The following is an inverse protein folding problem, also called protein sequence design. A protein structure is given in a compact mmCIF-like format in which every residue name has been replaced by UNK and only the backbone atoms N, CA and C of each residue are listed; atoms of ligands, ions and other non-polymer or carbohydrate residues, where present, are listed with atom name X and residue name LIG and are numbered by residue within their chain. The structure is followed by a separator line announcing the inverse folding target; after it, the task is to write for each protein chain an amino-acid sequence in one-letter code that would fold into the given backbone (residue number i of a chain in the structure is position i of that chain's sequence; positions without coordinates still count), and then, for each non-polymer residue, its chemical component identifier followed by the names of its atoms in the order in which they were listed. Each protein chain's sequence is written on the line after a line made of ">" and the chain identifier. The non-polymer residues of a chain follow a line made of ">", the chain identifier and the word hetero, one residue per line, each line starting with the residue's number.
data_IF_026953303588
#
_entry.id   IF_026953303588
#
_cell.length_a   1.000
_cell.length_b   1.000
_cell.length_c   1.000
_cell.angle_alpha   90.00
_cell.angle_beta   90.00
_cell.angle_gamma   90.00
#
_symmetry.space_group_name_H-M   'P 1'
#
loop_
_entity.id
_entity.type
_entity.pdbx_description
1 polymer ?
#
# COMPACT_ATOMS: atom_id res chain seq x y z
N UNK A 1 29.28 -30.18 -21.16
CA UNK A 1 28.62 -31.53 -20.90
C UNK A 1 28.03 -31.19 -19.54
N UNK A 2 29.11 -30.30 -18.19
CA UNK A 2 28.65 -30.04 -17.34
C UNK A 2 28.15 -28.18 -17.48
N UNK A 3 27.65 -27.32 -17.61
CA UNK A 3 26.84 -26.47 -18.05
C UNK A 3 25.79 -27.26 -17.85
N UNK A 4 25.31 -27.97 -19.04
CA UNK A 4 23.84 -28.66 -19.55
C UNK A 4 23.19 -29.22 -18.13
N UNK A 5 24.25 -29.83 -17.84
CA UNK A 5 23.17 -30.83 -16.21
C UNK A 5 23.47 -29.74 -15.40
N UNK A 6 24.16 -28.62 -14.96
CA UNK A 6 23.69 -27.76 -13.68
C UNK A 6 22.68 -26.84 -14.45
N UNK A 7 22.01 -26.53 -15.55
CA UNK A 7 21.29 -26.11 -16.02
C UNK A 7 19.71 -26.78 -15.40
N UNK A 8 19.84 -27.99 -15.90
CA UNK A 8 19.11 -29.24 -16.05
C UNK A 8 18.34 -29.44 -14.12
N UNK A 9 19.57 -29.28 -13.51
CA UNK A 9 19.50 -29.42 -12.14
C UNK A 9 18.87 -28.12 -11.68
N UNK A 10 18.97 -27.24 -12.03
CA UNK A 10 18.34 -25.71 -11.47
C UNK A 10 16.98 -25.83 -11.82
N UNK A 11 16.66 -26.30 -13.21
CA UNK A 11 15.14 -26.33 -13.77
C UNK A 11 14.64 -27.31 -12.72
N UNK A 12 14.81 -28.35 -12.29
CA UNK A 12 13.97 -29.41 -11.21
C UNK A 12 14.08 -29.07 -10.35
N UNK A 13 14.99 -27.64 -9.30
CA UNK A 13 14.91 -27.57 -7.82
C UNK A 13 13.53 -26.09 -7.94
N UNK A 14 13.78 -25.55 -9.02
CA UNK A 14 12.94 -24.80 -9.15
C UNK A 14 11.54 -24.82 -9.62
N UNK A 15 11.37 -26.00 -10.30
CA UNK A 15 9.93 -26.05 -10.86
C UNK A 15 8.96 -26.59 -9.85
N UNK A 16 9.12 -26.90 -8.58
CA UNK A 16 7.87 -27.35 -7.51
C UNK A 16 7.53 -25.99 -7.23
N UNK A 17 8.36 -25.00 -7.05
CA UNK A 17 7.98 -23.82 -6.90
C UNK A 17 7.25 -22.83 -7.69
N UNK A 18 7.73 -22.54 -9.15
CA UNK A 18 7.15 -22.68 -9.72
C UNK A 18 5.89 -23.01 -10.31
N UNK A 19 5.59 -24.25 -10.01
CA UNK A 19 4.47 -25.23 -10.27
C UNK A 19 3.42 -24.56 -9.42
N UNK A 20 3.41 -24.32 -7.90
CA UNK A 20 2.78 -23.80 -7.20
C UNK A 20 2.39 -22.09 -7.10
N UNK A 21 3.47 -21.54 -7.67
CA UNK A 21 2.93 -20.18 -8.11
C UNK A 21 2.05 -20.05 -9.26
N UNK A 22 2.06 -20.95 -10.59
CA UNK A 22 1.12 -21.02 -11.42
C UNK A 22 -0.24 -21.27 -10.85
N UNK A 23 -0.20 -22.52 -10.54
CA UNK A 23 -1.51 -23.12 -9.67
C UNK A 23 -2.50 -22.21 -8.48
N UNK A 24 -1.74 -21.67 -7.80
CA UNK A 24 -1.91 -20.96 -6.75
C UNK A 24 -2.56 -19.57 -7.24
N UNK A 25 -1.79 -19.00 -7.76
CA UNK A 25 -2.05 -17.20 -8.53
C UNK A 25 -2.46 -17.10 -9.34
N UNK A 26 -1.70 -17.79 -10.86
CA UNK A 26 -2.13 -17.39 -12.30
C UNK A 26 -3.11 -18.09 -12.42
N UNK A 27 -3.45 -19.46 -12.38
CA UNK A 27 -4.69 -20.18 -12.08
C UNK A 27 -6.66 -19.30 -11.96
N UNK A 28 -6.52 -19.28 -10.62
CA UNK A 28 -7.27 -18.45 -10.36
C UNK A 28 -7.20 -17.21 -10.85
N UNK A 29 -6.45 -16.37 -10.93
CA UNK A 29 -6.03 -15.30 -11.53
C UNK A 29 -6.82 -14.88 -13.17
N UNK A 30 -6.53 -16.23 -14.33
CA UNK A 30 -7.07 -16.57 -15.21
C UNK A 30 -8.86 -17.06 -15.50
N UNK A 31 -9.11 -17.40 -14.07
CA UNK A 31 -10.64 -17.79 -13.83
C UNK A 31 -11.32 -16.59 -13.23
N UNK A 32 -10.74 -15.56 -12.49
CA UNK A 32 -10.89 -14.36 -12.39
C UNK A 32 -11.37 -13.43 -13.81
N UNK A 33 -10.80 -13.33 -14.97
CA UNK A 33 -10.54 -13.27 -16.20
C UNK A 33 -11.76 -13.52 -16.60
N UNK A 34 -12.22 -14.78 -16.70
CA UNK A 34 -12.83 -15.77 -17.65
C UNK A 34 -14.51 -15.23 -16.87
N UNK A 35 -14.69 -14.92 -15.57
CA UNK A 35 -15.60 -14.91 -14.74
C UNK A 35 -16.02 -13.75 -15.06
N UNK A 36 -15.29 -12.41 -14.92
CA UNK A 36 -15.10 -11.25 -15.35
C UNK A 36 -16.42 -10.96 -17.04
N UNK A 37 -16.25 -12.01 -17.51
CA UNK A 37 -16.39 -11.99 -19.01
C UNK A 37 -18.40 -12.70 -19.15
N UNK A 38 -18.49 -13.02 -17.65
CA UNK A 38 -19.83 -13.80 -17.61
C UNK A 38 -20.35 -13.39 -16.53
N UNK A 39 -21.94 -13.02 -16.94
CA UNK A 39 -23.12 -13.10 -15.74
C UNK A 39 -23.14 -14.40 -14.97
N UNK A 40 -22.04 -14.32 -14.10
CA UNK A 40 -22.23 -15.38 -12.84
C UNK A 40 -22.80 -14.46 -12.02
N UNK A 41 -23.96 -15.32 -11.14
CA UNK A 41 -24.53 -14.76 -10.07
C UNK A 41 -24.77 -15.82 -8.72
N UNK A 42 -24.18 -15.74 -7.56
CA UNK A 42 -24.10 -16.74 -6.62
C UNK A 42 -25.55 -17.36 -6.08
N UNK A 43 -26.76 -16.04 -6.16
CA UNK A 43 -28.05 -17.20 -5.69
C UNK A 43 -28.73 -17.36 -6.77
N UNK A 44 -28.08 -17.57 -8.58
CA UNK A 44 -28.72 -17.88 -9.43
C UNK A 44 -27.68 -18.49 -10.23
N UNK A 45 -26.73 -19.88 -9.94
CA UNK A 45 -25.88 -20.74 -11.10
C UNK A 45 -26.29 -20.52 -12.10
N UNK A 46 -27.76 -20.69 -12.92
CA UNK A 46 -28.18 -20.87 -14.02
C UNK A 46 -28.64 -19.35 -14.69
N UNK A 47 -28.45 -18.61 -16.25
CA UNK A 47 -27.44 -19.51 -16.92
C UNK A 47 -26.21 -18.88 -16.86
N UNK A 48 -24.80 -18.96 -16.54
CA UNK A 48 -23.91 -18.39 -16.91
C UNK A 48 -23.87 -17.92 -18.25
N UNK A 49 -24.39 -16.91 -18.81
CA UNK A 49 -24.09 -16.38 -19.83
C UNK A 49 -22.97 -15.79 -20.05
N UNK A 50 -22.36 -15.67 -21.05
CA UNK A 50 -21.06 -15.20 -21.81
C UNK A 50 -21.58 -13.51 -22.33
N UNK A 51 -21.10 -12.81 -21.46
CA UNK A 51 -21.48 -11.30 -21.25
C UNK A 51 -20.24 -10.38 -22.33
N UNK A 52 -19.24 -11.03 -22.34
CA UNK A 52 -18.46 -9.80 -23.05
C UNK A 52 -17.77 -9.07 -22.14
N UNK A 53 -17.38 -7.53 -22.64
CA UNK A 53 -16.96 -6.31 -22.21
C UNK A 53 -18.53 -5.71 -21.51
N UNK A 54 -19.51 -6.56 -21.41
CA UNK A 54 -20.89 -5.44 -20.35
C UNK A 54 -20.32 -4.84 -19.21
N UNK A 55 -19.90 -5.66 -18.67
CA UNK A 55 -19.50 -5.56 -16.93
C UNK A 55 -18.74 -4.02 -17.04
N UNK A 56 -17.37 -4.39 -17.74
CA UNK A 56 -16.48 -3.24 -18.02
C UNK A 56 -17.16 -1.46 -18.46
N UNK A 57 -18.14 -1.91 -19.30
CA UNK A 57 -18.48 -0.56 -19.88
C UNK A 57 -19.50 -0.42 -18.72
N UNK A 58 -20.58 -1.06 -17.94
CA UNK A 58 -21.14 -0.62 -16.73
C UNK A 58 -20.10 0.16 -16.06
N UNK A 59 -19.10 -0.57 -15.31
CA UNK A 59 -18.36 -0.14 -14.67
C UNK A 59 -18.03 1.44 -14.39
N UNK A 60 -17.55 1.20 -16.17
CA UNK A 60 -16.69 2.80 -16.04
C UNK A 60 -18.07 3.54 -16.60
N UNK A 61 -18.91 3.52 -17.01
CA UNK A 61 -20.11 4.55 -17.55
C UNK A 61 -21.20 4.55 -17.27
N UNK A 62 -21.70 3.97 -16.52
CA UNK A 62 -23.15 4.02 -15.39
C UNK A 62 -22.98 3.46 -13.77
N UNK A 63 -21.80 3.29 -13.80
CA UNK A 63 -21.74 2.80 -11.82
C UNK A 63 -20.89 3.96 -11.37
N UNK A 64 -22.00 4.48 -10.73
CA UNK A 64 -20.92 5.87 -9.80
C UNK A 64 -20.12 5.65 -8.26
N UNK A 65 -20.77 4.26 -7.97
CA UNK A 65 -20.14 3.34 -6.82
C UNK A 65 -18.88 2.88 -7.14
N UNK A 66 -18.49 3.37 -8.49
CA UNK A 66 -17.33 2.90 -8.98
C UNK A 66 -16.26 4.15 -8.82
N UNK A 67 -16.72 4.93 -9.20
CA UNK A 67 -15.82 6.38 -9.46
C UNK A 67 -15.25 6.47 -8.10
N UNK A 68 -16.45 6.77 -7.31
CA UNK A 68 -16.52 7.00 -5.62
C UNK A 68 -15.20 6.12 -5.12
N UNK A 69 -14.93 4.85 -5.40
CA UNK A 69 -14.44 3.62 -4.66
C UNK A 69 -12.93 3.93 -5.33
N UNK A 70 -12.90 4.40 -6.78
CA UNK A 70 -11.85 4.30 -7.71
C UNK A 70 -11.09 5.71 -6.84
N UNK A 71 -11.57 6.75 -6.81
CA UNK A 71 -11.43 7.97 -5.49
C UNK A 71 -10.61 7.79 -4.66
N UNK A 72 -11.77 7.14 -3.67
CA UNK A 72 -11.76 6.78 -2.30
C UNK A 72 -10.10 6.02 -2.21
N UNK A 73 -9.77 5.07 -3.13
CA UNK A 73 -8.92 4.27 -3.17
C UNK A 73 -7.36 4.90 -3.59
N UNK A 74 -7.48 5.76 -4.83
CA UNK A 74 -6.41 6.70 -4.96
C UNK A 74 -5.76 7.50 -3.66
N UNK A 75 -6.89 8.44 -3.07
CA UNK A 75 -7.16 9.06 -2.15
C UNK A 75 -6.30 8.31 -0.80
N UNK A 76 -6.63 7.61 -0.31
CA UNK A 76 -6.42 6.76 0.64
C UNK A 76 -5.09 5.96 0.77
N UNK A 77 -4.54 5.69 -0.73
CA UNK A 77 -3.55 5.29 -1.00
C UNK A 77 -2.24 6.36 -1.20
N UNK A 78 -2.71 7.45 -1.44
CA UNK A 78 -1.56 8.71 -2.01
C UNK A 78 -1.41 9.35 -0.15
N UNK A 79 -2.61 9.30 0.56
CA UNK A 79 -2.25 10.09 1.59
C UNK A 79 -1.56 9.35 3.07
N UNK A 80 -1.70 7.71 2.57
CA UNK A 80 -0.95 6.63 3.52
C UNK A 80 0.34 6.79 3.18
N UNK A 81 0.10 6.56 1.92
CA UNK A 81 1.90 6.45 1.80
C UNK A 81 2.68 7.66 1.58
N UNK A 82 2.37 8.60 1.42
CA UNK A 82 3.05 9.86 2.07
C UNK A 82 3.13 10.65 3.03
N UNK A 83 2.17 10.00 4.22
CA UNK A 83 2.07 10.34 5.54
C UNK A 83 3.55 9.13 5.93
N UNK A 84 3.26 7.97 5.65
CA UNK A 84 4.35 6.93 5.48
C UNK A 84 5.87 6.96 5.39
N UNK A 85 5.69 7.51 4.32
CA UNK A 85 7.23 7.92 4.10
C UNK A 85 7.58 9.21 4.59
N UNK A 86 7.06 10.30 4.64
CA UNK A 86 7.79 11.30 5.20
C UNK A 86 8.02 10.82 7.01
N UNK A 87 6.88 9.93 7.72
CA UNK A 87 7.07 9.77 8.99
C UNK A 87 8.46 8.88 8.61
N UNK A 88 8.51 7.98 7.94
CA UNK A 88 9.13 6.76 8.21
C UNK A 88 11.17 7.57 7.72
N UNK A 89 10.87 8.51 6.90
CA UNK A 89 12.24 8.98 6.32
C UNK A 89 12.93 9.96 7.57
N UNK A 90 11.70 10.86 8.62
CA UNK A 90 12.31 11.47 9.47
C UNK A 90 12.74 10.51 10.86
N UNK A 91 12.32 9.19 11.20
CA UNK A 91 12.82 8.31 11.67
C UNK A 91 13.98 7.51 11.34
N UNK A 92 14.32 7.13 9.91
CA UNK A 92 15.22 6.77 9.33
C UNK A 92 15.98 7.57 9.93
N UNK A 93 16.48 9.10 9.63
CA UNK A 93 17.19 9.88 9.67
C UNK A 93 17.78 10.79 11.11
N UNK A 94 16.76 9.71 12.20
CA UNK A 94 17.19 9.74 13.80
C UNK A 94 17.91 9.15 14.01
N UNK A 95 17.49 7.56 13.59
CA UNK A 95 17.94 6.26 13.50
C UNK A 95 19.41 6.39 12.84
N UNK A 96 19.83 6.97 12.40
CA UNK A 96 20.81 6.88 11.37
C UNK A 96 21.74 7.30 11.77
N UNK A 97 21.57 8.48 13.45
CA UNK A 97 22.30 9.14 14.36
C UNK A 97 22.80 7.79 15.16
N UNK A 98 24.22 8.37 15.86
CA UNK A 98 24.93 7.55 17.40
C UNK A 98 24.07 7.88 18.21
N UNK A 99 23.07 7.08 18.47
CA UNK A 99 22.11 7.23 19.39
C UNK A 99 22.32 6.00 20.66
N UNK A 100 22.39 6.25 21.62
CA UNK A 100 22.76 4.95 22.47
C UNK A 100 21.23 4.18 22.97
N UNK A 101 21.41 2.63 22.84
CA UNK A 101 19.57 1.93 22.67
C UNK A 101 19.28 1.96 21.46
N UNK A 102 19.75 2.59 19.91
CA UNK A 102 19.45 2.42 18.39
C UNK A 102 18.67 1.19 18.35
N UNK A 103 19.24 0.32 18.91
CA UNK A 103 18.76 -1.48 18.65
C UNK A 103 17.03 -1.62 19.42
N UNK A 104 16.82 -1.14 20.49
CA UNK A 104 15.73 -1.69 21.15
C UNK A 104 14.70 -0.60 20.24
N UNK A 105 15.31 0.45 19.76
CA UNK A 105 14.13 1.77 19.29
C UNK A 105 13.70 0.88 18.03
N UNK A 106 15.12 0.65 17.06
CA UNK A 106 14.87 -0.13 15.88
C UNK A 106 13.63 -1.39 16.28
N UNK A 107 13.35 -2.08 17.11
CA UNK A 107 12.66 -3.40 17.85
C UNK A 107 11.31 -2.49 17.60
N UNK A 108 11.37 -2.01 18.86
CA UNK A 108 10.08 -1.21 19.31
C UNK A 108 9.16 -0.93 18.31
N UNK A 109 9.99 0.01 16.87
CA UNK A 109 9.22 0.57 15.76
C UNK A 109 8.99 -0.53 14.59
N UNK A 110 9.26 -1.39 15.09
CA UNK A 110 8.83 -2.46 13.88
C UNK A 110 7.71 -3.46 14.39
N UNK A 111 7.36 -3.22 15.67
CA UNK A 111 5.94 -3.74 16.64
C UNK A 111 4.70 -3.42 15.27
N UNK A 112 4.38 -2.43 14.95
CA UNK A 112 3.62 -2.39 14.45
C UNK A 112 3.15 -3.10 12.28
N UNK A 113 4.57 -3.18 12.34
CA UNK A 113 4.44 -4.00 10.83
C UNK A 113 4.57 -5.84 11.43
N UNK A 114 4.61 -6.54 12.15
CA UNK A 114 4.73 -7.66 12.69
C UNK A 114 2.88 -7.71 13.10
N UNK A 115 2.35 -7.41 13.88
CA UNK A 115 1.08 -7.23 13.76
C UNK A 115 0.01 -7.61 13.32
N UNK A 116 -0.85 -8.55 13.13
CA UNK A 116 -1.47 -9.01 11.74
C UNK A 116 -2.66 -8.02 12.02
N UNK A 117 -2.99 -7.66 10.62
CA UNK A 117 -3.72 -6.63 10.20
C UNK A 117 -5.35 -6.29 10.71
N UNK A 118 -5.96 -8.09 11.18
CA UNK A 118 -7.08 -8.35 11.94
C UNK A 118 -6.81 -7.33 13.41
N UNK A 119 -6.05 -8.04 13.67
CA UNK A 119 -5.51 -7.78 15.35
C UNK A 119 -5.34 -5.66 15.35
N UNK A 120 -4.44 -5.11 14.61
CA UNK A 120 -4.32 -3.86 14.25
C UNK A 120 -5.81 -3.18 14.06
N UNK A 121 -7.06 -3.51 13.31
CA UNK A 121 -8.10 -2.97 13.05
C UNK A 121 -9.03 -3.02 14.60
N UNK A 122 -8.68 -4.34 15.56
CA UNK A 122 -9.29 -4.16 16.87
C UNK A 122 -8.99 -3.67 17.59
N UNK A 123 -7.38 -3.51 17.70
CA UNK A 123 -6.72 -2.35 18.76
C UNK A 123 -7.20 -0.68 18.41
N UNK A 124 -7.47 -0.88 16.93
CA UNK A 124 -7.70 0.65 16.41
C UNK A 124 -9.15 0.91 16.27
N UNK A 125 -10.06 0.16 16.40
CA UNK A 125 -11.86 0.26 16.58
C UNK A 125 -11.88 0.12 18.14
N UNK A 126 -11.17 0.03 18.83
CA UNK A 126 -10.98 -0.03 20.66
C UNK A 126 -10.70 1.50 20.80
N UNK A 127 -9.40 1.98 20.25
CA UNK A 127 -8.29 3.29 20.50
C UNK A 127 -9.58 4.39 20.23
N UNK A 128 -10.15 4.16 19.07
CA UNK A 128 -10.82 5.34 18.33
C UNK A 128 -12.74 4.99 18.75
N UNK A 129 -13.26 4.23 19.94
CA UNK A 129 -14.01 4.23 20.39
C UNK A 129 -14.67 5.19 21.14
N UNK A 130 -15.74 6.26 20.96
CA UNK A 130 -16.56 7.38 21.22
C UNK A 130 -16.50 7.68 22.79
N UNK A 131 -16.73 6.61 23.27
CA UNK A 131 -17.16 6.02 24.65
C UNK A 131 -15.58 5.88 25.42
N UNK A 132 -14.98 4.92 25.35
CA UNK A 132 -14.28 4.64 25.75
C UNK A 132 -12.57 4.69 25.37
N UNK A 133 -12.54 5.22 23.92
CA UNK A 133 -11.66 5.37 23.45
C UNK A 133 -10.37 5.92 23.83
N UNK A 134 -8.99 5.38 23.94
CA UNK A 134 -7.92 6.06 24.68
C UNK A 134 -7.35 7.07 23.20
N UNK A 135 -7.84 7.63 22.37
CA UNK A 135 -7.70 9.34 21.37
C UNK A 135 -8.62 10.30 21.96
N UNK A 136 -9.73 9.86 21.96
CA UNK A 136 -10.21 10.88 22.95
C UNK A 136 -10.41 11.30 24.37
N UNK A 137 -10.11 10.01 24.84
CA UNK A 137 -9.24 10.84 25.95
C UNK A 137 -8.28 11.45 26.23
N UNK A 138 -7.14 11.03 25.22
CA UNK A 138 -5.82 12.07 25.00
C UNK A 138 -6.11 13.74 24.90
N UNK A 139 -7.23 13.56 24.07
CA UNK A 139 -7.29 14.82 23.31
C UNK A 139 -8.11 15.48 24.33
N UNK A 140 -9.00 15.42 24.94
CA UNK A 140 -10.03 15.84 25.54
C UNK A 140 -9.25 16.43 27.08
N UNK A 141 -8.82 15.51 27.79
CA UNK A 141 -7.71 16.28 28.26
C UNK A 141 -6.26 16.56 28.18
N UNK A 142 -6.36 16.76 27.16
CA UNK A 142 -4.88 17.59 26.49
C UNK A 142 -5.58 19.34 26.62
N UNK A 143 -6.53 19.46 26.41
CA UNK A 143 -7.27 20.65 26.05
C UNK A 143 -7.46 20.88 24.23
N UNK A 144 -7.04 19.98 23.88
CA UNK A 144 -7.01 19.71 22.13
C UNK A 144 -8.46 19.87 21.61
N UNK A 145 -9.54 18.99 21.81
CA UNK A 145 -10.29 19.10 21.77
C UNK A 145 -11.54 19.47 22.96
N UNK A 146 -12.94 19.77 22.35
CA UNK A 146 -14.01 20.28 23.51
C UNK A 146 -14.85 18.94 23.34
N UNK A 147 -14.49 18.20 22.72
CA UNK A 147 -15.73 17.34 22.83
C UNK A 147 -15.22 15.95 22.37
N UNK A 148 -15.78 14.74 22.31
CA UNK A 148 -15.25 13.23 21.67
C UNK A 148 -15.32 13.77 20.01
N UNK A 149 -14.31 13.39 19.20
CA UNK A 149 -14.36 12.94 17.65
C UNK A 149 -15.42 11.36 17.60
N UNK A 150 -16.18 11.92 16.98
CA UNK A 150 -16.73 10.32 16.33
C UNK A 150 -15.68 9.59 15.16
N UNK A 151 -14.67 9.43 15.24
CA UNK A 151 -13.68 8.90 14.19
C UNK A 151 -14.30 8.22 13.15
N UNK A 152 -14.87 7.22 13.87
CA UNK A 152 -15.51 6.19 12.74
C UNK A 152 -16.87 6.18 12.02
N UNK A 153 -17.92 7.35 12.76
CA UNK A 153 -19.36 7.05 12.76
C UNK A 153 -19.32 8.29 12.01
N UNK A 154 -18.02 9.22 11.89
CA UNK A 154 -18.34 10.45 10.87
C UNK A 154 -18.12 10.28 9.47
N UNK A 155 -18.74 10.54 8.49
CA UNK A 155 -18.60 10.18 7.13
C UNK A 155 -16.73 10.79 7.08
N UNK A 156 -16.76 12.69 7.52
CA UNK A 156 -15.42 13.52 7.46
C UNK A 156 -14.41 12.74 7.96
N UNK A 157 -14.78 11.90 9.16
CA UNK A 157 -13.37 11.97 10.07
C UNK A 157 -13.09 9.88 9.85
N UNK A 158 -13.74 9.43 9.01
CA UNK A 158 -14.13 7.85 8.95
C UNK A 158 -12.51 7.41 8.26
N UNK A 159 -12.33 8.59 6.90
CA UNK A 159 -11.38 8.14 6.06
C UNK A 159 -9.92 8.22 6.52
N UNK A 160 -9.92 9.67 7.21
CA UNK A 160 -8.56 10.15 7.74
C UNK A 160 -8.30 9.02 9.26
N UNK A 161 -9.21 8.89 9.96
CA UNK A 161 -8.75 7.57 10.81
C UNK A 161 -8.39 6.50 10.52
N UNK A 162 -8.95 5.58 9.75
CA UNK A 162 -8.70 4.94 8.46
C UNK A 162 -7.02 4.74 7.34
N UNK A 163 -6.61 5.66 7.24
CA UNK A 163 -5.12 6.78 6.93
C UNK A 163 -4.39 6.61 8.05
N UNK A 164 -4.92 7.02 9.29
CA UNK A 164 -3.79 7.01 10.20
C UNK A 164 -2.87 5.79 10.37
N UNK A 165 -4.34 4.78 10.57
CA UNK A 165 -4.59 3.17 11.16
C UNK A 165 -3.23 2.20 9.67
N UNK A 166 -2.94 3.05 8.78
CA UNK A 166 -2.67 2.40 7.69
C UNK A 166 -0.84 3.33 7.79
N UNK A 167 -1.07 4.74 7.90
CA UNK A 167 0.02 5.12 8.06
C UNK A 167 1.16 4.51 9.02
N UNK A 168 0.60 4.21 10.63
CA UNK A 168 1.07 3.46 11.78
C UNK A 168 1.47 2.03 11.48
N UNK A 169 0.91 1.38 10.43
CA UNK A 169 0.99 -0.29 9.74
C UNK A 169 2.38 -0.02 8.91
N UNK A 170 2.22 0.98 8.45
CA UNK A 170 3.25 0.74 6.88
C UNK A 170 4.65 1.65 6.98
N UNK A 171 4.43 2.36 8.34
CA UNK A 171 6.02 3.16 8.28
C UNK A 171 6.84 2.43 8.52
N UNK A 172 6.82 1.26 9.66
CA UNK A 172 8.11 0.72 10.40
C UNK A 172 8.79 -0.08 8.90
N UNK A 173 8.30 -0.83 8.06
CA UNK A 173 9.28 -1.14 6.46
C UNK A 173 9.56 -0.36 5.89
N UNK A 174 9.18 0.91 5.66
CA UNK A 174 9.55 2.06 4.96
C UNK A 174 10.88 2.57 5.67
N UNK A 175 10.34 2.92 7.33
CA UNK A 175 12.04 3.34 7.62
C UNK A 175 13.21 2.24 8.12
N UNK A 176 13.08 1.02 7.68
CA UNK A 176 14.22 -0.25 7.47
C UNK A 176 14.80 0.19 6.64
N UNK A 177 13.61 -0.09 5.38
CA UNK A 177 14.52 0.15 3.75
C UNK A 177 15.08 1.43 4.16
N UNK A 178 14.24 2.69 4.34
CA UNK A 178 15.28 3.60 4.04
C UNK A 178 16.97 3.82 4.89
N UNK A 179 16.21 3.36 5.89
CA UNK A 179 17.78 3.44 6.88
C UNK A 179 18.72 2.60 6.13
N UNK A 180 18.51 1.01 5.83
CA UNK A 180 19.44 0.80 4.99
C UNK A 180 19.97 1.90 4.13
N UNK A 181 19.15 1.84 3.48
CA UNK A 181 19.51 3.02 2.20
C UNK A 181 20.65 4.11 2.78
N UNK A 182 20.22 5.16 4.00
CA UNK A 182 20.98 6.06 4.26
C UNK A 182 22.58 5.19 4.67
N UNK A 183 22.42 4.15 4.98
CA UNK A 183 23.88 3.26 5.85
C UNK A 183 25.00 3.35 4.57
N UNK A 184 24.36 3.22 3.34
CA UNK A 184 25.03 2.70 2.54
C UNK A 184 25.45 4.07 1.34
N UNK A 185 25.40 5.23 1.74
CA UNK A 185 26.30 6.35 1.47
C UNK A 185 26.82 6.61 1.75
N UNK A 186 28.46 6.54 0.71
CA UNK A 186 29.65 7.20 1.15
C UNK A 186 29.79 8.25 2.25
N UNK A 187 30.64 7.75 2.95
CA UNK A 187 31.12 8.94 4.10
C UNK A 187 31.83 10.24 3.55
N UNK A 188 32.77 9.69 2.46
CA UNK A 188 33.61 10.65 1.73
C UNK A 188 32.98 11.50 0.94
N UNK A 189 31.66 11.13 0.41
CA UNK A 189 30.74 12.76 -0.53
C UNK A 189 30.34 13.71 0.51
N UNK A 190 29.67 12.76 2.08
CA UNK A 190 29.07 13.90 3.04
C UNK A 190 30.07 14.73 3.31
N UNK A 191 31.30 14.28 3.78
CA UNK A 191 32.62 14.80 4.06
C UNK A 191 33.18 15.70 3.11
N UNK A 192 33.13 15.84 1.72
CA UNK A 192 33.39 16.57 0.65
C UNK A 192 32.76 17.64 0.79
N UNK A 193 31.59 17.30 0.60
CA UNK A 193 30.22 18.58 0.70
C UNK A 193 30.37 19.39 1.95
N UNK A 194 30.94 18.70 3.38
CA UNK A 194 31.13 19.37 4.57
C UNK A 194 32.28 20.59 4.10
N UNK A 195 33.58 20.17 3.01
CA UNK A 195 34.95 20.85 3.34
C UNK A 195 34.41 22.15 1.82
N UNK A 196 33.21 21.60 1.16
CA UNK A 196 32.82 22.88 -0.03
C UNK A 196 31.83 23.59 0.90
N UNK A 197 31.28 23.18 2.40
CA UNK A 197 30.74 24.62 2.82
C UNK A 197 29.10 24.26 2.83
N UNK A 198 29.05 23.09 2.54
CA UNK A 198 27.12 22.50 2.41
C UNK A 198 26.75 22.79 3.54
N UNK A 199 25.94 23.31 4.30
CA UNK A 199 25.29 23.08 5.59
C UNK A 199 23.93 21.81 5.37
N UNK A 200 23.99 21.75 6.54
CA UNK A 200 23.14 20.23 6.55
C UNK A 200 22.01 20.08 5.90
N UNK A 201 21.43 21.10 5.71
CA UNK A 201 20.20 20.76 4.75
C UNK A 201 20.42 20.88 3.16
N UNK A 202 21.22 21.58 2.67
CA UNK A 202 22.57 21.39 1.24
C UNK A 202 22.59 20.05 1.05
N UNK A 203 23.53 19.27 2.07
CA UNK A 203 24.30 18.37 2.19
C UNK A 203 22.67 16.88 1.81
N UNK A 204 21.91 16.73 2.52
CA UNK A 204 20.51 16.55 2.82
C UNK A 204 20.20 16.02 1.07
N UNK A 205 19.81 17.50 0.84
CA UNK A 205 19.41 17.32 -0.90
C UNK A 205 20.09 17.21 -1.89
N UNK A 206 21.29 17.64 -1.41
CA UNK A 206 22.58 17.31 -2.98
C UNK A 206 22.93 15.89 -3.41
N UNK A 207 23.11 15.74 -1.93
CA UNK A 207 23.82 14.19 -1.37
C UNK A 207 22.78 13.17 -1.30
N UNK A 208 22.32 12.92 -0.35
CA UNK A 208 22.09 12.09 0.52
C UNK A 208 20.49 11.50 0.02
N UNK A 209 19.33 12.85 -0.46
CA UNK A 209 18.25 12.57 -1.29
C UNK A 209 18.70 11.97 -2.47
N UNK A 210 19.26 12.02 -3.32
CA UNK A 210 19.76 11.49 -4.50
C UNK A 210 20.33 10.04 -3.95
N UNK A 211 21.04 10.25 -3.34
CA UNK A 211 21.59 8.34 -3.06
C UNK A 211 19.81 8.02 -2.79
N UNK A 212 19.38 8.08 -1.62
CA UNK A 212 17.82 7.69 -1.53
C UNK A 212 16.95 7.21 -2.32
N UNK A 213 17.25 7.97 -4.04
CA UNK A 213 15.70 8.31 -4.21
C UNK A 213 15.97 6.97 -5.19
N UNK A 214 16.66 5.68 -5.56
CA UNK A 214 16.36 4.77 -6.68
C UNK A 214 15.21 3.93 -5.10
N UNK A 215 16.16 3.95 -3.61
CA UNK A 215 15.47 2.71 -2.69
C UNK A 215 14.31 3.28 -2.78
N UNK A 216 13.80 4.54 -2.67
CA UNK A 216 12.53 5.37 -2.40
C UNK A 216 11.42 4.90 -3.74
N UNK A 217 11.46 5.41 -4.85
CA UNK A 217 10.95 4.98 -5.71
C UNK A 217 10.42 3.77 -5.82
N UNK A 218 11.29 2.71 -5.16
CA UNK A 218 10.77 0.93 -5.15
C UNK A 218 9.83 0.73 -3.73
N UNK A 219 10.35 1.68 -3.01
CA UNK A 219 9.43 1.26 -1.76
C UNK A 219 8.01 2.15 -1.73
N UNK A 220 8.89 2.86 -2.11
CA UNK A 220 6.95 3.63 -2.68
C UNK A 220 6.06 3.39 -2.85
N UNK A 221 6.47 2.12 -4.18
CA UNK A 221 5.80 2.01 -5.62
C UNK A 221 4.95 0.94 -4.75
N UNK A 222 6.05 -0.54 -4.23
CA UNK A 222 5.65 -1.47 -3.28
C UNK A 222 4.25 -1.02 -2.38
N UNK A 223 4.39 -0.13 -1.91
CA UNK A 223 3.98 0.20 -0.74
C UNK A 223 2.45 0.91 -1.24
N UNK A 224 2.55 1.48 -2.27
CA UNK A 224 1.39 2.16 -3.03
C UNK A 224 0.38 0.84 -4.00
N UNK A 225 1.34 -0.41 -4.40
CA UNK A 225 0.77 -1.49 -4.48
C UNK A 225 -0.30 -2.30 -3.31
N UNK A 226 0.67 -2.11 -2.24
CA UNK A 226 -0.14 -2.85 -0.92
C UNK A 226 -0.81 -1.94 0.24
N UNK A 227 -0.94 -1.03 -0.20
CA UNK A 227 -2.29 0.07 0.36
C UNK A 227 -3.36 0.03 -0.25
N UNK A 228 -2.97 0.09 -2.06
CA UNK A 228 -4.24 0.16 -3.11
C UNK A 228 -5.36 -0.94 -2.70
N UNK A 229 -4.33 -2.29 -2.36
CA UNK A 229 -5.31 -4.00 -2.59
C UNK A 229 -5.63 -3.61 -0.88
N UNK A 230 -5.41 -2.94 -0.09
CA UNK A 230 -5.81 -3.28 1.53
C UNK A 230 -7.21 -3.25 1.88
N UNK A 231 -7.77 -4.50 2.89
CA UNK A 231 -9.11 -4.84 2.48
C UNK A 231 -9.24 -4.75 3.70
N UNK A 232 -8.65 -5.59 4.54
CA UNK A 232 -8.96 -5.97 6.23
C UNK A 232 -8.89 -5.29 7.06
N UNK A 233 -8.34 -4.05 7.22
CA UNK A 233 -8.40 -3.08 7.93
C UNK A 233 -9.43 -2.11 8.02
N UNK A 234 -9.43 -1.86 6.10
CA UNK A 234 -10.83 -0.73 5.90
C UNK A 234 -12.08 -1.30 6.53
N UNK A 235 -12.23 -2.98 6.13
CA UNK A 235 -13.58 -3.87 6.17
C UNK A 235 -13.60 -4.20 7.86
N UNK A 236 -13.03 -4.33 8.63
CA UNK A 236 -12.92 -4.32 9.53
C UNK A 236 -13.48 -2.88 11.08
N UNK A 237 -12.26 -2.05 10.36
CA UNK A 237 -12.87 -0.68 11.23
C UNK A 237 -13.99 0.25 10.42
N UNK A 238 -14.45 -0.30 9.39
CA UNK A 238 -15.29 0.76 9.03
C UNK A 238 -16.68 0.21 7.84
N UNK A 239 -16.09 -1.09 7.55
CA UNK A 239 -16.69 -1.78 6.78
C UNK A 239 -17.30 -0.91 5.65
N UNK A 240 -16.58 -0.08 4.79
CA UNK A 240 -16.68 1.08 3.85
C UNK A 240 -17.54 2.13 4.41
N UNK A 241 -17.99 2.11 5.48
CA UNK A 241 -18.80 3.60 5.77
C UNK A 241 -18.26 4.67 6.78
N UNK A 242 -19.35 5.03 7.09
CA UNK A 242 -20.53 5.47 7.16
C UNK A 242 -20.83 6.05 5.57
N UNK A 243 -21.95 5.68 4.94
CA UNK A 243 -22.56 6.53 3.85
C UNK A 243 -21.46 5.64 2.84
N UNK A 244 -20.77 4.77 2.61
CA UNK A 244 -19.90 4.60 1.68
C UNK A 244 -18.16 5.54 1.56
N UNK A 245 -18.04 6.23 2.52
CA UNK A 245 -17.15 7.38 2.60
C UNK A 245 -16.09 6.24 2.77
N UNK A 246 -15.48 5.68 3.10
CA UNK A 246 -14.23 4.70 3.29
C UNK A 246 -14.33 3.82 2.31
N UNK A 247 -15.58 3.53 1.48
CA UNK A 247 -15.60 2.52 0.20
C UNK A 247 -14.49 2.29 -0.46
N UNK A 248 -13.53 1.84 -0.74
CA UNK A 248 -12.47 1.31 -1.13
C UNK A 248 -12.73 0.68 -2.83
N UNK A 249 -12.35 0.51 -3.45
CA UNK A 249 -12.09 -0.49 -4.75
C UNK A 249 -12.57 -1.83 -4.17
N UNK A 250 -11.16 -2.58 -3.19
CA UNK A 250 -11.71 -4.12 -2.90
C UNK A 250 -12.63 -4.28 -1.93
N UNK A 251 -13.05 -3.05 -1.58
CA UNK A 251 -14.34 -2.80 -0.59
C UNK A 251 -15.61 -3.27 -1.15
N UNK A 252 -15.58 -2.27 -2.66
CA UNK A 252 -16.57 -2.64 -3.60
C UNK A 252 -16.53 -3.90 -4.26
N UNK A 253 -15.59 -4.71 -4.35
CA UNK A 253 -15.43 -5.83 -4.77
C UNK A 253 -16.45 -6.87 -3.97
N UNK A 254 -15.80 -6.73 -2.78
CA UNK A 254 -16.62 -7.86 -1.83
C UNK A 254 -17.87 -7.67 -1.85
N UNK A 255 -18.47 -6.38 -1.71
CA UNK A 255 -19.45 -5.75 -1.71
C UNK A 255 -20.52 -6.45 -2.82
N UNK A 256 -19.71 -6.13 -4.06
CA UNK A 256 -20.80 -6.87 -5.40
C UNK A 256 -20.89 -7.90 -5.49
N UNK A 257 -19.53 -8.81 -5.02
CA UNK A 257 -19.43 -10.09 -4.97
C UNK A 257 -20.39 -11.00 -3.96
N UNK A 258 -20.20 -10.59 -2.59
CA UNK A 258 -21.36 -11.46 -1.79
C UNK A 258 -22.31 -10.95 -1.11
N UNK A 259 -22.32 -9.41 -1.25
CA UNK A 259 -24.12 -8.66 -0.65
C UNK A 259 -25.28 -9.14 -1.82
N UNK A 260 -24.24 -8.37 -3.15
CA UNK A 260 -24.91 -8.09 -3.87
C UNK A 260 -25.29 -9.47 -5.13
N UNK A 261 -24.39 -10.44 -4.35
CA UNK A 261 -24.26 -11.94 -5.73
C UNK A 261 -23.63 -11.69 -6.75
N UNK A 262 -23.39 -10.14 -7.38
CA UNK A 262 -23.00 -10.22 -9.04
C UNK A 262 -21.31 -10.60 -9.00
N UNK A 263 -21.09 -11.90 -8.92
CA UNK A 263 -19.76 -12.84 -9.20
C UNK A 263 -19.00 -12.01 -10.39
N UNK A 264 -19.64 -12.12 -11.34
CA UNK A 264 -18.78 -11.52 -12.72
C UNK A 264 -18.39 -10.20 -12.75
N UNK A 265 -19.39 -9.38 -12.40
CA UNK A 265 -19.24 -7.81 -12.32
C UNK A 265 -18.47 -7.35 -10.89
N UNK A 266 -18.08 -8.32 -10.33
CA UNK A 266 -17.16 -7.99 -9.05
C UNK A 266 -16.09 -8.19 -9.75
N UNK A 267 -15.44 -9.73 -10.28
CA UNK A 267 -14.84 -10.06 -10.87
C UNK A 267 -13.98 -8.90 -12.08
N UNK A 268 -15.13 -8.78 -12.75
CA UNK A 268 -14.46 -7.38 -13.54
C UNK A 268 -14.15 -6.32 -13.07
N UNK A 269 -14.49 -5.77 -11.54
CA UNK A 269 -13.71 -4.74 -10.92
C UNK A 269 -12.43 -4.98 -10.35
N UNK A 270 -12.31 -6.13 -10.19
CA UNK A 270 -11.02 -7.01 -9.80
C UNK A 270 -10.42 -6.67 -11.47
N UNK A 271 -10.59 -7.07 -11.76
CA UNK A 271 -9.35 -7.10 -13.45
C UNK A 271 -9.29 -5.50 -13.45
N UNK A 272 -9.91 -4.63 -13.20
CA UNK A 272 -9.78 -3.33 -13.38
C UNK A 272 -8.95 -2.37 -12.50
N UNK A 273 -8.58 -3.41 -11.12
CA UNK A 273 -7.72 -3.02 -9.95
C UNK A 273 -6.76 -3.30 -10.42
N UNK A 274 -6.49 -4.57 -11.00
CA UNK A 274 -4.85 -4.96 -11.45
C UNK A 274 -4.67 -4.56 -12.74
N UNK A 275 -5.69 -3.80 -13.49
CA UNK A 275 -4.60 -3.12 -15.26
C UNK A 275 -4.48 -1.68 -14.18
N UNK A 276 -5.44 -1.21 -13.04
CA UNK A 276 -4.78 0.29 -12.64
C UNK A 276 -3.45 -0.01 -12.01
N UNK A 277 -3.39 -1.28 -11.29
CA UNK A 277 -1.91 -1.74 -10.81
C UNK A 277 -0.77 -1.73 -11.46
N UNK A 278 -1.04 -2.31 -12.91
CA UNK A 278 0.14 -2.34 -13.45
C UNK A 278 0.38 -1.10 -14.06
N UNK A 279 -0.53 -0.22 -15.19
CA UNK A 279 -0.10 1.14 -15.12
C UNK A 279 0.98 1.81 -14.07
N UNK A 280 0.36 1.69 -12.92
CA UNK A 280 1.16 2.45 -11.87
C UNK A 280 2.57 1.96 -11.72
N UNK A 281 2.71 0.38 -11.96
CA UNK A 281 4.13 -0.26 -12.28
C UNK A 281 4.97 0.28 -13.35
N UNK A 282 4.35 0.46 -14.18
CA UNK A 282 4.60 0.50 -16.23
C UNK A 282 5.13 2.52 -15.78
N UNK A 283 4.18 3.10 -15.08
CA UNK A 283 4.73 4.39 -14.58
C UNK A 283 6.27 5.01 -14.24
N UNK A 284 5.71 3.80 -12.75
CA UNK A 284 7.52 3.94 -12.02
C UNK A 284 8.32 3.55 -12.76
N UNK A 285 8.53 2.33 -13.30
CA UNK A 285 9.56 2.25 -13.98
C UNK A 285 10.12 3.26 -15.20
N UNK A 286 9.04 3.66 -16.14
CA UNK A 286 9.39 4.73 -16.99
C UNK A 286 9.92 5.78 -16.24
N UNK A 287 9.72 6.23 -15.03
CA UNK A 287 10.33 7.25 -14.68
C UNK A 287 11.58 6.89 -13.61
N UNK A 288 11.86 5.59 -13.34
CA UNK A 288 13.35 5.30 -13.25
C UNK A 288 14.37 4.73 -14.16
N UNK A 289 13.76 5.06 -15.54
CA UNK A 289 14.81 5.17 -16.65
C UNK A 289 14.91 6.54 -17.31
N UNK A 290 14.02 7.57 -16.98
CA UNK A 290 14.20 8.68 -17.73
C UNK A 290 15.40 9.09 -16.38
N UNK A 291 15.26 8.83 -15.13
CA UNK A 291 16.16 9.68 -14.38
C UNK A 291 17.36 9.06 -14.17
N UNK A 292 17.56 7.79 -14.70
CA UNK A 292 18.64 7.25 -14.93
C UNK A 292 19.55 7.72 -16.06
N UNK A 293 18.95 7.89 -17.49
CA UNK A 293 19.33 8.46 -18.51
C UNK A 293 19.97 9.66 -18.18
N UNK A 294 19.51 10.70 -17.38
CA UNK A 294 19.77 12.02 -17.08
C UNK A 294 21.24 11.63 -15.89
N UNK A 295 21.73 11.15 -15.44
CA UNK A 295 23.01 10.48 -14.88
C UNK A 295 24.05 10.73 -15.75
N UNK A 296 23.62 9.47 -17.07
CA UNK A 296 24.74 9.40 -17.76
C UNK A 296 25.09 10.42 -18.58
N UNK A 297 24.33 11.07 -19.00
CA UNK A 297 24.59 12.35 -19.89
C UNK A 297 25.12 13.11 -18.92
N UNK A 298 25.54 13.22 -17.54
CA UNK A 298 26.40 14.65 -16.81
C UNK A 298 27.56 13.85 -16.52
N UNK A 299 28.04 12.45 -16.91
CA UNK A 299 29.31 12.04 -16.72
C UNK A 299 29.94 12.06 -17.90
#
# INVERSE_FOLDING_TARGET
>A
MLQRQRARLAYYLVLPAMTLVVVLNLLPLLQGLVISMQSQNLIRPNPTGFVGFRHYVRALTQDVDFWSSAWHSVYFTACAVAGAYVLSLGLALLLNLDIKGRGLFRALFLIPWVVPDVVTALLWKWFYSDQWGFANFALVKLGLVGAAIPWLSDPKMAMPAVIIVQIWKLYPIMTVVLLAALQSVPKELIEAAKIDGAGPFQRFWYVTANFLRPTSMVIVLLACIWTFQSFDIIYLLTGGGPANATQTLPILVYVKAFWASQLGYASAIGVLILLILMVLGFLNLGLERALSRGRDAHV
#
